data_IF_770700187229
#
_entry.id   IF_770700187229
#
_cell.length_a   1.000
_cell.length_b   1.000
_cell.length_c   1.000
_cell.angle_alpha   90.00
_cell.angle_beta   90.00
_cell.angle_gamma   90.00
#
_symmetry.space_group_name_H-M   'P 1'
#
loop_
_entity.id
_entity.type
_entity.pdbx_description
1 polymer ?
#
# COMPACT_ATOMS: atom_id res chain seq x y z
N UNK A 1 -11.43 14.55 4.63
CA UNK A 1 -10.67 13.34 3.59
C UNK A 1 -9.30 13.41 3.38
N UNK A 2 -8.69 12.63 4.04
CA UNK A 2 -7.39 12.12 3.96
C UNK A 2 -7.20 11.67 2.64
N UNK A 3 -6.46 12.18 2.21
CA UNK A 3 -5.24 11.56 0.86
C UNK A 3 -4.24 10.81 0.96
N UNK A 4 -3.86 10.28 0.03
CA UNK A 4 -2.52 9.35 0.86
C UNK A 4 -0.99 10.00 1.03
N UNK A 5 -1.07 11.11 0.18
CA UNK A 5 -0.16 12.32 0.72
C UNK A 5 -0.37 13.34 2.28
N UNK A 6 -1.43 13.37 2.19
CA UNK A 6 -1.74 13.73 3.71
C UNK A 6 -0.77 12.93 4.75
N UNK A 7 -1.26 11.60 4.73
CA UNK A 7 -0.69 10.32 5.40
C UNK A 7 0.93 10.15 5.64
N UNK A 8 1.42 10.47 4.36
CA UNK A 8 2.86 9.99 4.33
C UNK A 8 3.50 11.75 4.83
N UNK A 9 2.69 12.80 4.97
CA UNK A 9 3.12 13.88 5.09
C UNK A 9 3.10 14.20 6.57
N UNK A 10 2.34 13.47 8.07
CA UNK A 10 2.04 13.47 8.45
C UNK A 10 3.07 12.44 9.27
N UNK A 11 3.47 11.76 8.67
CA UNK A 11 5.01 10.65 9.00
C UNK A 11 6.01 10.97 8.69
N UNK A 12 6.49 12.40 7.95
CA UNK A 12 7.47 12.86 7.78
C UNK A 12 8.24 12.32 6.19
N UNK A 13 7.58 11.46 5.43
CA UNK A 13 7.92 11.02 4.41
C UNK A 13 8.23 11.51 3.13
N UNK A 14 7.02 12.82 3.38
CA UNK A 14 7.20 13.57 1.85
C UNK A 14 6.56 14.87 2.18
N UNK A 15 7.33 15.94 2.02
CA UNK A 15 7.39 17.90 2.19
C UNK A 15 6.36 18.27 0.77
N UNK A 16 5.11 19.06 1.47
CA UNK A 16 4.81 20.26 0.38
C UNK A 16 6.03 21.03 -0.23
N UNK A 17 6.43 21.01 -1.36
CA UNK A 17 7.20 22.05 -1.70
C UNK A 17 6.37 22.91 -2.65
N UNK A 18 5.66 23.79 -2.32
CA UNK A 18 4.48 24.90 -3.14
C UNK A 18 3.66 23.96 -4.24
N UNK A 19 3.99 23.68 -5.27
CA UNK A 19 3.15 23.01 -6.44
C UNK A 19 3.64 21.59 -6.49
N UNK A 20 4.15 20.87 -5.82
CA UNK A 20 4.62 19.48 -5.68
C UNK A 20 4.79 18.89 -4.55
N UNK A 21 5.37 17.76 -3.99
CA UNK A 21 5.34 17.13 -3.08
C UNK A 21 7.17 15.97 -3.57
N UNK A 22 7.59 16.54 -2.42
CA UNK A 22 9.08 15.96 -2.19
C UNK A 22 9.01 14.51 -1.35
N UNK A 23 10.13 13.83 -1.43
CA UNK A 23 10.27 12.95 -0.39
C UNK A 23 11.64 13.22 0.04
N UNK A 24 11.79 12.96 1.48
CA UNK A 24 12.34 13.32 2.78
C UNK A 24 13.72 12.44 1.85
N UNK A 25 14.65 13.72 2.46
CA UNK A 25 15.98 13.12 2.40
C UNK A 25 16.54 12.35 3.56
N UNK A 26 15.82 12.10 4.61
CA UNK A 26 15.86 10.77 5.66
C UNK A 26 15.84 9.68 5.45
N UNK A 27 16.83 9.23 5.09
CA UNK A 27 17.07 7.91 3.82
C UNK A 27 16.61 6.62 5.15
N UNK A 28 16.99 6.95 6.51
CA UNK A 28 16.97 5.91 7.64
C UNK A 28 15.37 6.05 7.56
N UNK A 29 14.63 6.81 7.74
CA UNK A 29 13.32 7.11 7.79
C UNK A 29 12.45 5.94 6.83
N UNK A 30 12.54 6.57 5.81
CA UNK A 30 12.53 6.14 4.51
C UNK A 30 12.92 3.96 4.09
N UNK A 31 14.29 3.86 4.73
CA UNK A 31 14.56 2.73 4.87
C UNK A 31 13.72 1.99 6.14
N UNK A 32 13.32 2.65 7.60
CA UNK A 32 12.04 2.22 8.13
C UNK A 32 10.64 2.04 7.63
N UNK A 33 10.53 2.56 7.24
CA UNK A 33 9.01 2.36 6.61
C UNK A 33 8.62 1.76 5.26
N UNK A 34 10.14 0.90 4.93
CA UNK A 34 9.90 0.15 3.49
C UNK A 34 9.84 -1.70 4.10
N UNK A 35 9.30 -1.41 5.12
CA UNK A 35 9.15 -3.02 6.09
C UNK A 35 7.68 -3.66 5.73
N UNK A 36 6.97 -3.01 5.23
CA UNK A 36 5.97 -3.87 4.22
C UNK A 36 6.63 -4.78 2.77
N UNK A 37 7.18 -3.93 2.05
CA UNK A 37 7.78 -4.26 0.84
C UNK A 37 8.61 -5.24 1.47
N UNK A 38 10.24 -5.56 2.46
CA UNK A 38 10.93 -6.09 2.47
C UNK A 38 10.05 -7.53 3.42
N UNK A 39 9.19 -7.46 3.96
CA UNK A 39 8.47 -8.59 4.44
C UNK A 39 7.65 -9.43 3.39
N UNK A 40 7.25 -8.71 2.41
CA UNK A 40 6.44 -9.20 1.03
C UNK A 40 7.58 -10.25 0.45
N UNK A 41 8.59 -9.31 0.36
CA UNK A 41 9.82 -10.16 -1.01
C UNK A 41 10.23 -10.80 0.20
N UNK A 42 10.42 -11.23 1.36
CA UNK A 42 11.20 -12.01 1.89
C UNK A 42 9.78 -13.43 2.35
N UNK A 43 8.43 -13.00 2.18
CA UNK A 43 7.03 -14.08 1.48
C UNK A 43 7.39 -14.14 0.73
N UNK A 44 7.46 -13.68 -0.77
CA UNK A 44 7.53 -14.05 -2.08
C UNK A 44 8.76 -15.20 -2.06
N UNK A 45 10.03 -15.22 -1.92
CA UNK A 45 10.85 -15.61 -1.61
C UNK A 45 10.68 -17.13 -1.49
N UNK A 46 9.86 -17.34 -0.06
CA UNK A 46 9.94 -18.56 0.86
C UNK A 46 8.36 -19.68 -0.03
N UNK A 47 7.63 -18.45 -0.15
CA UNK A 47 6.22 -19.06 -1.00
C UNK A 47 6.00 -18.97 -2.15
N UNK A 48 6.77 -18.41 -3.19
CA UNK A 48 6.07 -17.71 -4.50
C UNK A 48 5.57 -16.93 -4.44
N UNK A 49 5.80 -15.69 -5.73
CA UNK A 49 4.60 -14.61 -5.84
C UNK A 49 3.82 -14.81 -6.17
N UNK A 50 2.52 -13.79 -5.44
CA UNK A 50 0.94 -14.10 -5.74
C UNK A 50 0.76 -14.22 -7.33
N UNK A 51 -0.17 -14.85 -7.42
CA UNK A 51 -0.96 -15.18 -8.80
C UNK A 51 -2.08 -14.55 -8.72
N UNK A 52 -2.67 -13.21 -9.54
CA UNK A 52 -3.63 -12.45 -9.77
C UNK A 52 -4.30 -13.42 -10.55
N UNK A 53 -4.49 -13.69 -11.76
CA UNK A 53 -4.92 -15.08 -12.37
C UNK A 53 -5.48 -15.78 -11.55
N UNK A 54 -5.01 -16.74 -11.21
CA UNK A 54 -5.70 -17.87 -10.28
C UNK A 54 -6.36 -17.30 -8.78
N UNK A 55 -6.16 -16.46 -8.12
CA UNK A 55 -6.76 -15.61 -7.50
C UNK A 55 -8.21 -15.28 -7.82
N UNK A 56 -7.95 -14.32 -9.43
CA UNK A 56 -9.87 -14.07 -9.75
C UNK A 56 -10.55 -15.32 -10.28
N UNK A 57 -9.79 -16.70 -10.76
CA UNK A 57 -10.23 -17.30 -10.82
C UNK A 57 -11.64 -18.50 -9.64
N UNK A 58 -10.59 -18.15 -8.52
CA UNK A 58 -11.71 -18.41 -7.61
C UNK A 58 -12.51 -17.49 -6.51
N UNK A 59 -11.94 -16.07 -7.50
CA UNK A 59 -12.98 -15.43 -7.11
C UNK A 59 -14.66 -15.33 -6.73
N UNK A 60 -15.08 -15.08 -5.35
CA UNK A 60 -16.65 -15.38 -5.46
C UNK A 60 -17.37 -13.98 -6.85
N UNK A 61 -18.08 -14.87 -7.18
CA UNK A 61 -19.10 -14.11 -8.86
C UNK A 61 -19.72 -12.57 -8.05
N UNK A 62 -20.61 -13.25 -6.97
CA UNK A 62 -21.48 -12.38 -6.16
C UNK A 62 -20.61 -11.37 -5.18
N UNK A 63 -20.91 -9.63 -5.21
CA UNK A 63 -20.41 -9.09 -4.40
C UNK A 63 -20.58 -9.78 -2.33
N UNK A 64 -19.79 -8.85 -1.99
CA UNK A 64 -19.62 -9.38 -0.30
C UNK A 64 -20.68 -8.82 0.04
N UNK A 65 -21.29 -10.04 0.98
CA UNK A 65 -22.39 -9.28 1.90
C UNK A 65 -22.59 -8.39 2.46
N UNK A 66 -21.25 -7.57 2.46
CA UNK A 66 -21.18 -6.41 3.73
C UNK A 66 -21.12 -5.18 2.66
N UNK A 67 -21.86 -5.06 1.13
CA UNK A 67 -21.75 -4.08 -0.08
C UNK A 67 -23.39 -4.00 -0.38
N UNK A 68 -24.34 -4.91 0.04
CA UNK A 68 -25.70 -4.97 -0.14
C UNK A 68 -26.13 -3.73 0.82
N UNK A 69 -25.53 -3.62 1.69
CA UNK A 69 -26.41 -2.75 2.80
C UNK A 69 -26.66 -1.49 2.76
N UNK A 70 -26.49 -0.79 1.74
CA UNK A 70 -26.26 0.83 1.01
C UNK A 70 -27.18 0.82 0.18
N UNK A 71 -28.62 0.51 0.66
CA UNK A 71 -29.94 0.83 -0.17
C UNK A 71 -30.78 2.12 0.51
#
# INVERSE_FOLDING_TARGET
MSTALSRLKDRDLVEHKATYWAVTDDTERLEGYSGYERATALFNDKLGTEDKEAWREHAPQEPHPSVEDEQ
#
